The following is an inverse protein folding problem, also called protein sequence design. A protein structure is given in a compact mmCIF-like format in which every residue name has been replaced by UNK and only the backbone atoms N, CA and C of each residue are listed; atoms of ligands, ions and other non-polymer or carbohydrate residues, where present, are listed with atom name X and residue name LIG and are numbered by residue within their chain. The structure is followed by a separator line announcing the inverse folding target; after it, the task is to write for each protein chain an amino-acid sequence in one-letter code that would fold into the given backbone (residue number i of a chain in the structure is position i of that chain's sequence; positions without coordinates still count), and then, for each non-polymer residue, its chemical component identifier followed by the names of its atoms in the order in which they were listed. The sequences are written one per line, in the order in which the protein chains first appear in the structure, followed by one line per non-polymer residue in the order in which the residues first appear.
data_IF_126121891246
#
_entry.id   IF_126121891246
#
_cell.length_a   1.000
_cell.length_b   1.000
_cell.length_c   1.000
_cell.angle_alpha   90.00
_cell.angle_beta   90.00
_cell.angle_gamma   90.00
#
_symmetry.space_group_name_H-M   'P 1'
#
loop_
_entity.id
_entity.type
_entity.pdbx_description
1 polymer ?
#
# COMPACT_ATOMS: atom_id res chain seq x y z
N UNK A 1 47.31 12.85 3.11
CA UNK A 1 47.41 11.83 1.82
C UNK A 1 45.71 12.32 2.01
N UNK A 2 45.29 12.22 0.73
CA UNK A 2 43.68 12.67 1.18
C UNK A 2 42.96 11.76 0.11
N UNK A 3 42.59 10.38 0.26
CA UNK A 3 41.50 9.53 -0.45
C UNK A 3 40.05 10.40 -0.64
N UNK A 4 39.46 9.77 -2.11
CA UNK A 4 38.76 10.39 -2.53
C UNK A 4 37.07 9.81 -2.35
N UNK A 5 36.46 10.74 -1.87
CA UNK A 5 35.32 10.73 -2.08
C UNK A 5 34.33 10.22 -2.91
N UNK A 6 34.08 9.41 -3.32
CA UNK A 6 33.72 8.70 -4.84
C UNK A 6 32.39 9.07 -4.56
N UNK A 7 31.21 10.34 -5.35
CA UNK A 7 30.04 10.20 -5.09
C UNK A 7 28.88 8.99 -5.45
N UNK A 8 27.94 8.56 -4.29
CA UNK A 8 26.80 8.64 -5.00
C UNK A 8 25.89 9.38 -5.05
N UNK A 9 25.31 10.35 -6.34
CA UNK A 9 24.42 10.77 -6.90
C UNK A 9 23.29 10.41 -6.73
N UNK A 10 22.64 10.65 -5.47
CA UNK A 10 21.12 10.17 -5.26
C UNK A 10 20.20 10.76 -6.39
N UNK A 11 20.05 9.85 -6.90
CA UNK A 11 18.72 10.33 -8.00
C UNK A 11 17.86 10.41 -7.89
N UNK A 12 17.73 12.11 -7.73
CA UNK A 12 16.40 12.67 -7.36
C UNK A 12 15.76 12.46 -7.87
N UNK A 13 14.43 11.86 -7.26
CA UNK A 13 12.94 11.67 -8.00
C UNK A 13 12.34 12.56 -7.02
N UNK A 14 12.25 13.88 -7.17
CA UNK A 14 11.40 14.82 -6.20
C UNK A 14 9.61 13.58 -6.84
N UNK A 15 9.13 13.77 -5.80
CA UNK A 15 7.50 13.42 -6.03
C UNK A 15 7.16 14.44 -6.60
N UNK A 16 6.75 13.82 -8.14
CA UNK A 16 6.23 15.20 -8.42
C UNK A 16 4.75 15.91 -7.75
N UNK A 17 4.36 17.49 -8.37
CA UNK A 17 3.71 17.75 -7.27
C UNK A 17 2.52 17.68 -7.81
N UNK A 18 1.26 17.54 -6.59
CA UNK A 18 0.13 17.29 -7.17
C UNK A 18 -0.47 17.92 -8.69
N UNK A 19 -0.59 17.35 -9.53
CA UNK A 19 -1.09 18.46 -10.49
C UNK A 19 -2.39 19.03 -10.04
N UNK A 20 -2.77 20.06 -10.40
CA UNK A 20 -3.93 21.17 -10.26
C UNK A 20 -4.85 20.57 -11.15
N UNK A 21 -5.25 19.69 -11.70
CA UNK A 21 -5.47 19.20 -13.12
C UNK A 21 -6.15 17.90 -12.72
N UNK A 22 -7.73 17.72 -12.44
CA UNK A 22 -7.84 16.47 -11.97
C UNK A 22 -7.80 15.48 -13.29
N UNK A 23 -6.20 14.49 -13.67
CA UNK A 23 -6.33 13.75 -14.38
C UNK A 23 -7.08 12.42 -14.63
N UNK A 24 -8.12 12.24 -13.89
CA UNK A 24 -8.73 10.70 -14.00
C UNK A 24 -9.75 11.46 -15.01
N UNK A 25 -10.09 12.58 -14.94
CA UNK A 25 -11.14 13.12 -15.64
C UNK A 25 -10.61 14.14 -16.99
N UNK A 26 -8.94 14.00 -17.54
CA UNK A 26 -8.83 14.84 -18.32
C UNK A 26 -8.67 13.96 -19.68
N UNK A 27 -9.06 14.67 -20.68
CA UNK A 27 -9.33 14.39 -22.10
C UNK A 27 -7.17 13.35 -22.49
N UNK A 28 -6.15 14.13 -22.13
CA UNK A 28 -5.00 13.06 -22.13
C UNK A 28 -4.98 12.30 -21.76
N UNK A 29 -5.48 11.77 -20.87
CA UNK A 29 -6.06 10.15 -20.04
C UNK A 29 -6.43 9.28 -20.40
N UNK A 30 -7.90 9.68 -21.08
CA UNK A 30 -9.21 8.78 -21.53
C UNK A 30 -8.25 8.23 -22.20
N UNK A 31 -7.83 7.93 -23.16
CA UNK A 31 -7.26 6.56 -23.95
C UNK A 31 -6.53 5.19 -22.85
N UNK A 32 -5.63 6.15 -22.12
CA UNK A 32 -5.14 4.84 -21.22
C UNK A 32 -6.75 4.00 -20.26
N UNK A 33 -7.08 4.95 -19.87
CA UNK A 33 -8.29 4.99 -19.19
C UNK A 33 -9.15 4.03 -19.65
N UNK A 34 -9.57 4.00 -21.27
CA UNK A 34 -10.70 2.84 -21.91
C UNK A 34 -9.78 1.79 -21.76
N UNK A 35 -8.39 1.51 -22.11
CA UNK A 35 -7.33 0.96 -22.45
C UNK A 35 -7.56 -0.06 -21.34
N UNK A 36 -7.32 0.60 -20.20
CA UNK A 36 -7.43 -0.06 -18.81
C UNK A 36 -9.03 -0.92 -18.18
N UNK A 37 -10.20 0.02 -19.00
CA UNK A 37 -11.41 -0.89 -18.26
C UNK A 37 -11.07 -2.31 -19.94
N UNK A 38 -10.81 -1.61 -20.81
CA UNK A 38 -11.21 -3.09 -21.66
C UNK A 38 -10.24 -3.95 -21.14
N UNK A 39 -9.25 -4.01 -20.72
CA UNK A 39 -8.13 -5.03 -20.49
C UNK A 39 -8.92 -5.59 -19.28
N UNK A 40 -9.28 -4.72 -18.66
CA UNK A 40 -9.91 -5.85 -17.43
C UNK A 40 -11.38 -6.32 -17.56
N UNK A 41 -12.02 -6.24 -18.61
CA UNK A 41 -12.84 -6.46 -19.12
C UNK A 41 -12.48 -8.00 -19.92
N UNK A 42 -11.36 -8.12 -20.54
CA UNK A 42 -10.85 -8.89 -20.99
C UNK A 42 -10.49 -10.17 -19.92
N UNK A 43 -9.56 -9.77 -18.83
CA UNK A 43 -9.02 -10.28 -18.22
C UNK A 43 -7.54 -10.45 -17.99
N UNK A 44 -6.90 -8.90 -19.20
CA UNK A 44 -5.51 -9.19 -19.59
C UNK A 44 -4.86 -8.69 -18.46
N UNK A 45 -4.01 -9.26 -17.75
CA UNK A 45 -3.55 -8.75 -17.01
C UNK A 45 -2.19 -8.06 -17.31
N UNK A 46 -1.36 -8.73 -18.05
CA UNK A 46 -1.00 -7.91 -18.97
C UNK A 46 -0.51 -6.70 -19.18
N UNK A 47 -1.92 -6.53 -20.02
CA UNK A 47 -2.48 -4.65 -20.71
C UNK A 47 -2.69 -4.19 -18.98
N UNK A 48 -2.97 -4.51 -18.21
CA UNK A 48 -3.59 -3.85 -16.98
C UNK A 48 -2.46 -3.41 -16.36
N UNK A 49 -1.36 -4.59 -16.15
CA UNK A 49 -0.15 -4.07 -15.47
C UNK A 49 0.71 -2.78 -16.38
N UNK A 50 1.03 -2.45 -17.80
CA UNK A 50 1.20 -1.99 -18.79
C UNK A 50 0.58 -0.79 -18.79
N UNK A 51 -0.86 -0.30 -18.86
CA UNK A 51 -1.80 0.97 -18.00
C UNK A 51 -1.42 1.82 -16.91
N UNK A 52 -0.55 0.47 -15.64
CA UNK A 52 -0.27 0.99 -14.18
C UNK A 52 1.19 1.61 -14.32
N UNK A 53 2.01 0.97 -15.26
CA UNK A 53 2.96 1.62 -15.25
C UNK A 53 3.78 2.73 -16.10
N UNK A 54 2.15 2.97 -17.32
CA UNK A 54 2.52 3.88 -18.07
C UNK A 54 1.83 5.11 -17.66
N UNK A 55 0.92 4.83 -16.31
CA UNK A 55 0.05 6.08 -15.76
C UNK A 55 -0.15 5.72 -14.43
N UNK A 56 1.19 5.60 -13.37
CA UNK A 56 1.35 5.55 -12.05
C UNK A 56 0.89 6.65 -11.35
N UNK A 57 0.31 8.16 -11.91
CA UNK A 57 -0.33 8.68 -10.95
C UNK A 57 -1.76 9.11 -10.75
N UNK A 58 -2.12 8.31 -11.75
CA UNK A 58 -3.93 7.71 -11.55
C UNK A 58 -4.15 7.08 -10.38
N UNK A 59 -5.30 6.70 -9.90
CA UNK A 59 -5.23 6.35 -8.33
C UNK A 59 -6.62 5.57 -8.68
N UNK A 60 -7.88 6.36 -9.32
CA UNK A 60 -9.19 6.02 -9.70
C UNK A 60 -8.91 4.90 -10.63
N UNK A 61 -8.73 5.59 -11.30
CA UNK A 61 -8.55 4.92 -13.14
C UNK A 61 -10.12 5.20 -13.37
N UNK A 62 -10.58 6.51 -13.40
CA UNK A 62 -11.97 6.50 -13.70
C UNK A 62 -12.58 5.90 -15.22
N UNK A 63 -13.60 4.94 -15.68
CA UNK A 63 -13.96 4.83 -16.95
C UNK A 63 -14.51 6.57 -17.53
N UNK A 64 -13.96 6.43 -18.26
CA UNK A 64 -14.26 8.09 -19.52
C UNK A 64 -15.91 7.79 -19.68
N UNK A 65 -16.42 6.60 -19.70
CA UNK A 65 -18.07 6.45 -19.70
C UNK A 65 -19.13 6.32 -18.96
N UNK A 66 -18.55 6.07 -18.06
CA UNK A 66 -19.84 5.98 -16.56
C UNK A 66 -18.95 6.22 -15.53
N UNK A 67 -17.98 6.57 -15.32
CA UNK A 67 -17.00 7.13 -14.24
C UNK A 67 -16.78 6.28 -13.04
N UNK A 68 -16.74 4.86 -13.25
CA UNK A 68 -17.04 3.82 -12.69
C UNK A 68 -15.28 3.42 -12.37
N UNK A 69 -14.94 3.54 -10.99
CA UNK A 69 -13.18 2.85 -11.29
C UNK A 69 -12.69 1.27 -11.01
N UNK A 70 -11.53 1.40 -12.08
CA UNK A 70 -11.26 0.26 -12.32
C UNK A 70 -11.35 -1.00 -11.26
N UNK A 71 -11.27 -0.92 -9.77
CA UNK A 71 -11.21 -1.55 -8.69
C UNK A 71 -12.39 -2.03 -8.60
N UNK A 72 -13.79 -1.11 -8.64
CA UNK A 72 -15.02 -1.26 -8.51
C UNK A 72 -15.18 -2.58 -10.01
N UNK A 73 -14.87 -2.26 -10.83
CA UNK A 73 -15.22 -2.42 -12.56
C UNK A 73 -14.23 -4.06 -12.07
N UNK A 74 -13.40 -4.04 -11.67
CA UNK A 74 -12.72 -5.28 -11.40
C UNK A 74 -13.00 -6.44 -10.94
N UNK A 75 -14.36 -5.70 -9.71
CA UNK A 75 -15.10 -6.42 -9.10
C UNK A 75 -15.79 -6.94 -9.29
N UNK A 76 -16.85 -6.33 -9.59
CA UNK A 76 -18.00 -6.64 -10.66
C UNK A 76 -17.95 -7.87 -11.87
N UNK A 77 -16.33 -7.45 -12.74
CA UNK A 77 -15.68 -9.01 -13.24
C UNK A 77 -15.45 -9.99 -12.94
N UNK A 78 -15.49 -10.15 -11.59
CA UNK A 78 -14.74 -11.10 -10.80
C UNK A 78 -13.69 -11.39 -11.45
N UNK A 79 -13.05 -10.42 -11.55
CA UNK A 79 -11.48 -10.37 -11.83
C UNK A 79 -10.60 -10.21 -11.05
N UNK A 80 -10.22 -11.09 -9.87
CA UNK A 80 -9.64 -11.06 -8.40
C UNK A 80 -7.94 -10.96 -8.77
N UNK A 81 -7.79 -11.82 -9.52
CA UNK A 81 -6.70 -11.54 -9.87
C UNK A 81 -5.47 -9.76 -10.16
N UNK A 82 -6.05 -9.34 -10.75
CA UNK A 82 -6.64 -7.71 -11.60
C UNK A 82 -6.41 -6.88 -10.28
N UNK A 83 -8.08 -7.40 -9.75
CA UNK A 83 -7.69 -6.45 -7.46
C UNK A 83 -6.94 -6.29 -7.36
N UNK A 84 -6.12 -7.66 -7.35
CA UNK A 84 -4.96 -7.87 -6.47
C UNK A 84 -4.04 -7.29 -6.71
N UNK A 85 -3.44 -6.71 -8.07
CA UNK A 85 -2.85 -6.09 -8.87
C UNK A 85 -2.97 -4.32 -8.82
N UNK A 86 -4.21 -4.06 -8.92
CA UNK A 86 -4.74 -2.71 -8.33
C UNK A 86 -4.76 -1.93 -7.35
N UNK A 87 -4.51 -3.20 -6.48
CA UNK A 87 -4.18 -3.15 -4.47
C UNK A 87 -3.02 -2.72 -4.44
N UNK A 88 -1.93 -3.40 -5.07
CA UNK A 88 -0.74 -3.44 -5.36
C UNK A 88 -0.22 -1.83 -5.32
N UNK A 89 -1.01 -1.58 -6.89
CA UNK A 89 -0.62 -0.21 -6.93
C UNK A 89 -1.16 0.86 -6.33
N UNK A 90 -1.73 0.67 -5.26
CA UNK A 90 -2.36 1.69 -4.28
C UNK A 90 -3.78 2.02 -5.49
N UNK A 91 -4.76 1.71 -6.25
CA UNK A 91 -5.37 2.21 -6.57
C UNK A 91 -6.90 2.09 -6.00
N UNK A 92 -8.18 3.00 -6.10
CA UNK A 92 -8.67 3.55 -4.70
C UNK A 92 -10.31 3.44 -6.04
N UNK A 93 -11.10 3.26 -4.86
CA UNK A 93 -12.37 3.68 -5.71
C UNK A 93 -12.69 5.00 -6.29
N UNK A 94 -13.28 5.57 -6.82
CA UNK A 94 -14.21 6.41 -7.45
C UNK A 94 -14.15 7.35 -5.81
N UNK A 95 -14.07 8.88 -6.05
CA UNK A 95 -14.03 9.77 -4.59
C UNK A 95 -15.87 9.96 -4.75
N UNK A 96 -16.34 10.23 -5.74
CA UNK A 96 -17.48 10.89 -6.14
C UNK A 96 -18.84 9.93 -6.05
N UNK A 97 -18.47 8.54 -6.06
CA UNK A 97 -19.11 7.09 -6.42
C UNK A 97 -18.59 6.52 -4.97
N UNK A 98 -17.59 6.89 -4.35
CA UNK A 98 -17.69 6.06 -2.96
C UNK A 98 -18.62 4.95 -2.10
N UNK A 99 -19.05 5.70 -1.84
CA UNK A 99 -20.26 4.95 -1.17
C UNK A 99 -20.93 3.98 -1.95
N UNK A 100 -21.61 4.39 -2.74
CA UNK A 100 -22.16 3.23 -4.12
C UNK A 100 -21.66 2.39 -4.29
N UNK A 101 -19.97 2.38 -4.64
CA UNK A 101 -19.16 1.36 -5.10
C UNK A 101 -19.16 0.41 -3.93
N UNK A 102 -19.05 1.00 -2.25
CA UNK A 102 -18.53 0.14 -1.32
C UNK A 102 -19.59 -0.91 -0.97
N UNK A 103 -20.87 0.13 -1.05
CA UNK A 103 -22.01 -0.86 -0.54
C UNK A 103 -22.31 -1.60 -1.73
N UNK A 104 -21.87 -1.93 -3.10
CA UNK A 104 -22.60 -3.02 -3.91
C UNK A 104 -21.25 -4.06 -3.44
N UNK A 105 -20.18 -3.51 -3.07
CA UNK A 105 -18.95 -4.32 -2.65
C UNK A 105 -19.22 -5.59 -1.65
N UNK A 106 -20.49 -4.88 -0.93
CA UNK A 106 -20.92 -5.61 0.65
C UNK A 106 -22.16 -6.64 0.22
N UNK A 107 -22.34 -6.61 -0.97
CA UNK A 107 -23.29 -7.63 -1.44
C UNK A 107 -22.50 -8.50 -2.29
N UNK A 108 -21.21 -8.55 -2.15
CA UNK A 108 -20.17 -9.68 -2.93
C UNK A 108 -20.83 -10.74 -1.98
N UNK A 109 -21.22 -11.87 -1.64
CA UNK A 109 -21.16 -13.01 -0.83
C UNK A 109 -19.80 -13.60 -0.67
N UNK A 110 -19.54 -14.15 0.52
CA UNK A 110 -18.51 -14.79 1.14
C UNK A 110 -17.28 -15.26 0.44
N UNK A 111 -17.79 -15.92 -0.73
CA UNK A 111 -16.50 -16.71 -1.71
C UNK A 111 -16.28 -15.94 -2.16
N UNK A 112 -16.61 -14.88 -2.54
CA UNK A 112 -16.21 -13.55 -3.61
C UNK A 112 -14.67 -12.67 -2.87
N UNK A 113 -15.41 -12.33 -1.99
CA UNK A 113 -14.52 -12.22 -0.67
C UNK A 113 -13.44 -12.37 -0.27
N UNK A 114 -13.78 -14.20 0.45
CA UNK A 114 -12.52 -14.63 0.05
C UNK A 114 -11.53 -15.05 -0.75
N UNK A 115 -12.04 -14.91 -2.05
CA UNK A 115 -11.10 -15.09 -3.42
C UNK A 115 -10.48 -13.57 -3.76
N UNK A 116 -10.89 -12.62 -3.56
CA UNK A 116 -10.26 -11.47 -3.51
C UNK A 116 -9.26 -11.37 -2.61
N UNK A 117 -9.39 -11.64 -0.89
CA UNK A 117 -8.62 -11.34 0.01
C UNK A 117 -6.95 -12.44 -0.21
N UNK A 118 -7.88 -13.65 -1.24
CA UNK A 118 -6.92 -14.75 -1.81
C UNK A 118 -5.85 -14.10 -2.73
N UNK A 119 -6.20 -13.30 -3.55
CA UNK A 119 -5.48 -12.60 -4.58
C UNK A 119 -4.68 -11.89 -4.02
N UNK A 120 -5.19 -10.96 -3.32
CA UNK A 120 -4.54 -9.52 -2.52
C UNK A 120 -3.09 -10.55 -1.57
N UNK A 121 -2.98 -11.10 -1.46
CA UNK A 121 -2.55 -11.92 -0.40
C UNK A 121 -0.95 -12.55 -1.34
N UNK A 122 -1.67 -13.38 -2.23
CA UNK A 122 -0.78 -13.62 -3.46
C UNK A 122 -0.14 -12.94 -3.84
N UNK A 123 -0.62 -11.55 -4.42
CA UNK A 123 0.54 -10.41 -4.79
C UNK A 123 1.51 -9.88 -3.84
N UNK A 124 0.95 -9.72 -2.39
CA UNK A 124 1.56 -8.99 -1.21
C UNK A 124 2.85 -10.09 -1.58
N UNK A 125 2.68 -11.25 -1.69
CA UNK A 125 4.00 -12.48 -1.14
C UNK A 125 4.66 -12.65 -2.15
N UNK A 126 4.55 -11.96 -3.90
CA UNK A 126 4.98 -12.12 -4.96
C UNK A 126 5.45 -10.97 -5.37
N UNK A 127 5.68 -9.92 -4.49
CA UNK A 127 6.41 -8.09 -4.81
C UNK A 127 6.11 -7.91 -3.54
N UNK A 128 7.34 -6.64 -3.42
CA UNK A 128 7.84 -6.09 -2.36
C UNK A 128 6.68 -5.31 -1.55
N UNK A 129 6.23 -5.90 -0.47
CA UNK A 129 4.98 -5.45 0.13
C UNK A 129 5.25 -3.72 0.70
N UNK A 130 5.98 -3.39 0.87
CA UNK A 130 6.75 -1.96 1.16
C UNK A 130 5.88 -0.77 0.62
N UNK A 131 5.78 -1.02 -0.67
CA UNK A 131 4.93 -0.06 -1.21
C UNK A 131 3.46 0.35 -1.13
N UNK A 132 2.70 -1.05 -0.99
CA UNK A 132 1.29 -1.02 -0.42
C UNK A 132 1.33 -0.30 0.93
N UNK A 133 2.27 -1.08 1.86
CA UNK A 133 2.37 -0.51 3.21
C UNK A 133 2.67 0.81 3.39
N UNK A 134 3.69 1.62 2.67
CA UNK A 134 4.10 3.30 2.92
C UNK A 134 2.64 3.78 2.55
N UNK A 135 1.69 3.58 1.83
CA UNK A 135 0.29 4.53 1.64
C UNK A 135 -0.69 4.03 2.87
N UNK A 136 -0.44 3.16 3.76
CA UNK A 136 -1.05 2.89 4.75
C UNK A 136 -0.23 3.16 6.06
N UNK A 137 1.15 4.10 6.41
CA UNK A 137 1.50 3.81 7.36
C UNK A 137 1.24 5.36 7.61
N UNK A 138 1.07 5.20 9.02
CA UNK A 138 1.35 6.50 9.77
C UNK A 138 2.86 6.84 10.38
N UNK A 139 2.86 8.19 10.31
CA UNK A 139 4.30 8.60 11.16
C UNK A 139 3.85 9.97 12.27
N UNK A 140 4.03 9.40 13.56
CA UNK A 140 3.50 10.15 14.39
C UNK A 140 4.87 11.24 14.87
N UNK A 141 4.68 12.14 15.04
CA UNK A 141 6.24 13.21 14.78
C UNK A 141 7.03 13.88 13.78
N UNK A 142 7.50 14.78 13.81
CA UNK A 142 8.22 15.29 12.51
C UNK A 142 9.37 14.37 12.78
N UNK A 143 9.34 14.69 11.11
CA UNK A 143 10.56 13.88 10.65
C UNK A 143 10.53 12.50 9.84
N UNK A 144 9.09 11.62 9.84
CA UNK A 144 8.58 10.47 9.90
C UNK A 144 8.49 9.69 8.31
N UNK A 145 8.00 10.87 8.02
CA UNK A 145 7.28 10.44 6.25
C UNK A 145 8.68 9.94 4.80
N UNK A 146 9.73 10.53 5.46
CA UNK A 146 10.60 10.44 4.54
C UNK A 146 11.83 8.75 4.58
N UNK A 147 11.41 8.94 5.80
CA UNK A 147 12.00 7.73 6.46
C UNK A 147 11.62 6.08 6.23
N UNK A 148 10.42 6.52 6.29
CA UNK A 148 9.23 5.23 6.01
C UNK A 148 10.00 3.74 5.04
N UNK A 149 10.44 4.34 3.62
CA UNK A 149 10.92 3.51 2.90
C UNK A 149 11.87 3.10 2.64
N UNK A 150 13.03 3.65 3.78
CA UNK A 150 14.17 2.70 4.32
C UNK A 150 13.92 1.82 4.87
N UNK A 151 12.96 2.03 6.27
CA UNK A 151 12.65 1.36 7.27
C UNK A 151 11.69 -0.02 6.44
N UNK A 152 11.06 0.22 5.71
CA UNK A 152 10.82 -1.03 5.81
C UNK A 152 11.08 -2.00 4.49
N UNK A 153 12.15 -1.62 3.53
CA UNK A 153 13.67 -2.23 2.96
C UNK A 153 14.26 -3.30 4.28
N UNK A 154 14.55 -2.35 5.56
CA UNK A 154 15.32 -3.09 6.53
C UNK A 154 14.04 -3.88 7.59
N UNK A 155 12.89 -3.98 7.56
CA UNK A 155 11.82 -4.75 8.16
C UNK A 155 11.96 -5.71 7.39
N UNK A 156 12.09 -6.04 6.26
CA UNK A 156 11.64 -6.64 5.06
C UNK A 156 12.90 -7.97 4.56
N UNK A 157 13.39 -7.67 5.22
CA UNK A 157 15.22 -8.49 5.70
C UNK A 157 14.89 -8.99 6.22
N UNK A 158 13.78 -9.38 7.74
CA UNK A 158 13.55 -10.04 8.68
C UNK A 158 12.70 -11.27 8.20
N UNK A 159 12.57 -12.63 7.82
CA UNK A 159 11.89 -13.31 7.66
C UNK A 159 10.99 -13.32 8.28
N UNK A 160 10.78 -13.44 9.62
CA UNK A 160 9.62 -13.43 10.60
C UNK A 160 8.76 -11.87 10.57
N UNK A 161 9.26 -10.98 10.30
CA UNK A 161 8.69 -9.68 9.82
C UNK A 161 8.11 -9.25 8.60
N UNK A 162 9.14 -9.77 7.96
CA UNK A 162 8.91 -9.97 5.97
C UNK A 162 7.27 -11.09 6.62
N UNK A 163 7.05 -12.11 7.04
CA UNK A 163 5.94 -12.87 6.99
C UNK A 163 4.58 -11.93 8.03
N UNK A 164 4.89 -11.15 9.02
CA UNK A 164 4.18 -10.39 9.30
C UNK A 164 3.38 -9.35 8.71
N UNK A 165 4.64 -8.55 7.58
CA UNK A 165 4.36 -7.55 6.71
C UNK A 165 3.27 -7.99 5.45
N UNK A 166 3.68 -9.17 5.28
CA UNK A 166 2.95 -9.74 4.07
C UNK A 166 1.21 -9.96 4.21
N UNK A 167 1.14 -10.68 5.72
CA UNK A 167 -0.03 -10.40 6.40
C UNK A 167 -0.89 -9.57 6.78
N UNK A 168 -0.04 -8.31 7.01
CA UNK A 168 -0.38 -7.15 7.09
C UNK A 168 -1.09 -6.13 5.87
N UNK A 169 -0.59 -6.67 4.86
CA UNK A 169 -0.29 -6.47 3.48
C UNK A 169 -1.62 -6.81 3.08
N UNK A 170 -2.13 -7.61 2.95
CA UNK A 170 -3.47 -8.67 2.90
C UNK A 170 -4.71 -7.76 3.76
N UNK A 171 -4.62 -7.55 4.82
CA UNK A 171 -5.50 -6.84 5.59
C UNK A 171 -5.69 -5.24 5.91
N UNK A 172 -6.77 -4.98 5.06
CA UNK A 172 -7.43 -4.10 4.88
C UNK A 172 -7.99 -3.10 6.33
N UNK A 173 -7.68 -3.35 7.22
CA UNK A 173 -8.01 -2.88 8.27
C UNK A 173 -7.30 -2.58 9.36
N UNK A 174 -6.37 -3.00 9.27
CA UNK A 174 -4.66 -3.19 9.45
C UNK A 174 -4.07 -2.12 9.80
N UNK A 175 -3.64 -0.90 10.05
CA UNK A 175 -2.80 -0.04 9.61
C UNK A 175 -1.33 -0.14 10.78
N UNK A 176 -0.55 0.47 10.33
CA UNK A 176 0.90 0.48 10.96
C UNK A 176 1.51 1.87 11.19
N UNK A 177 1.57 2.81 12.53
CA UNK A 177 2.15 3.97 12.72
C UNK A 177 3.44 3.79 13.82
N UNK A 178 4.41 4.38 12.46
CA UNK A 178 5.81 4.18 13.22
C UNK A 178 5.90 6.05 13.99
N UNK A 179 6.24 5.00 15.20
CA UNK A 179 6.79 6.59 16.14
C UNK A 179 7.92 7.45 16.32
N UNK A 180 8.06 8.20 15.49
CA UNK A 180 9.20 8.97 15.99
C UNK A 180 9.86 9.58 17.14
N UNK A 181 8.53 9.68 17.94
CA UNK A 181 8.78 11.08 18.95
C UNK A 181 9.34 10.22 20.34
N UNK A 182 9.10 8.69 20.19
CA UNK A 182 9.25 7.83 21.18
C UNK A 182 10.09 6.37 20.66
N UNK A 183 10.84 6.07 21.91
CA UNK A 183 12.27 5.51 21.01
C UNK A 183 11.13 3.87 22.13
N UNK A 184 10.46 3.97 22.69
CA UNK A 184 9.79 2.68 23.71
C UNK A 184 8.69 3.07 23.50
N UNK A 185 7.49 1.72 23.07
CA UNK A 185 5.86 1.77 22.97
C UNK A 185 5.88 0.62 24.03
N UNK A 186 5.08 1.15 25.54
CA UNK A 186 4.47 0.21 25.88
C UNK A 186 3.91 -0.63 25.72
N UNK A 187 4.08 -2.01 25.49
CA UNK A 187 2.82 -3.30 25.30
C UNK A 187 2.57 -3.85 26.51
N UNK A 188 1.03 -4.20 26.00
CA UNK A 188 0.01 -4.48 27.25
C UNK A 188 0.12 -6.34 26.93
N UNK A 189 0.79 -6.63 25.75
CA UNK A 189 0.60 -8.35 26.05
C UNK A 189 1.74 -8.29 26.78
N UNK A 190 0.83 -9.78 27.36
CA UNK A 190 1.18 -10.59 28.45
C UNK A 190 2.78 -11.35 28.96
N UNK A 191 3.75 -10.81 28.52
CA UNK A 191 5.22 -11.43 28.58
C UNK A 191 5.75 -10.41 29.52
N UNK A 192 5.63 -10.66 30.91
CA UNK A 192 5.59 -9.46 31.82
C UNK A 192 7.29 -9.66 32.21
N UNK A 193 8.23 -10.13 31.32
CA UNK A 193 9.61 -10.05 31.71
C UNK A 193 10.18 -9.39 30.26
N UNK A 194 9.96 -8.67 29.09
CA UNK A 194 10.28 -7.96 28.37
C UNK A 194 10.56 -6.34 29.30
N UNK A 195 11.18 -5.71 29.81
CA UNK A 195 11.49 -4.36 29.95
C UNK A 195 11.79 -3.54 28.76
N UNK A 196 11.09 -2.93 27.83
CA UNK A 196 11.49 -2.72 26.81
C UNK A 196 11.04 -3.21 24.92
N UNK A 197 9.64 -3.44 25.35
CA UNK A 197 8.97 -3.64 23.70
C UNK A 197 9.06 -2.19 22.91
N UNK A 198 9.47 -2.69 21.66
CA UNK A 198 9.65 -1.48 20.93
C UNK A 198 8.40 -1.47 19.94
N UNK A 199 7.95 -2.22 20.25
CA UNK A 199 6.08 -1.89 19.42
C UNK A 199 5.25 -2.63 19.70
N UNK A 200 3.56 -1.93 19.48
CA UNK A 200 2.30 -2.07 20.35
C UNK A 200 1.26 -2.59 19.64
N UNK A 201 0.76 -3.77 19.46
CA UNK A 201 -0.28 -3.74 18.80
C UNK A 201 -2.07 -3.62 19.66
N UNK A 202 -2.79 -3.14 19.21
CA UNK A 202 -4.38 -2.78 19.28
C UNK A 202 -4.84 -3.59 18.60
N UNK A 203 -4.92 -4.77 18.77
CA UNK A 203 -6.30 -5.52 18.65
C UNK A 203 -7.67 -4.85 17.91
N UNK A 204 -8.25 -4.55 19.61
CA UNK A 204 -9.23 -3.58 19.17
C UNK A 204 -9.62 -2.53 18.32
N UNK A 205 -8.18 -1.95 17.65
CA UNK A 205 -7.89 -0.94 16.68
C UNK A 205 -7.52 -1.09 15.16
N UNK A 206 -7.20 -2.68 15.00
CA UNK A 206 -6.53 -3.00 14.23
C UNK A 206 -4.94 -1.87 13.69
N UNK A 207 -4.69 -1.69 15.14
CA UNK A 207 -3.05 -0.76 14.92
C UNK A 207 -1.55 -1.64 15.25
N UNK A 208 -1.26 -1.73 14.52
CA UNK A 208 0.46 -1.53 14.94
C UNK A 208 0.98 -0.24 15.03
N UNK A 209 1.64 -0.45 15.72
CA UNK A 209 2.65 1.11 16.64
C UNK A 209 3.97 0.29 16.65
N UNK A 210 4.67 1.01 15.95
CA UNK A 210 6.65 0.68 16.15
C UNK A 210 7.35 2.19 16.71
N UNK A 211 7.75 2.09 17.85
CA UNK A 211 8.93 3.31 17.98
C UNK A 211 9.73 3.46 17.20
N UNK A 212 10.32 4.48 16.39
CA UNK A 212 10.83 4.89 15.41
C UNK A 212 11.31 5.69 15.86
N UNK A 213 12.29 6.26 17.06
CA UNK A 213 12.83 7.10 16.93
C UNK A 213 14.46 7.13 17.37
N UNK A 214 14.76 5.40 17.67
CA UNK A 214 15.59 4.72 17.75
C UNK A 214 16.86 4.60 16.42
N UNK A 215 17.86 4.22 16.29
CA UNK A 215 18.88 3.93 15.46
C UNK A 215 18.46 2.67 14.40
N UNK A 216 18.34 2.98 13.77
CA UNK A 216 17.70 2.21 12.39
C UNK A 216 17.92 0.17 12.85
N UNK A 217 18.89 0.17 13.38
CA UNK A 217 19.65 -0.98 13.67
C UNK A 217 19.06 -1.81 14.66
N UNK A 218 18.68 -0.36 15.67
CA UNK A 218 17.66 -0.80 17.14
C UNK A 218 16.40 -1.29 16.78
N UNK A 219 15.71 -0.83 15.96
CA UNK A 219 14.27 -0.78 15.29
C UNK A 219 14.62 -2.24 14.84
N UNK A 220 14.88 -3.39 14.35
CA UNK A 220 15.32 -4.72 13.55
C UNK A 220 15.18 -5.47 14.72
N UNK A 221 15.01 -4.90 16.04
CA UNK A 221 14.86 -6.22 16.76
C UNK A 221 13.22 -6.10 17.61
N UNK A 222 12.36 -5.22 17.39
CA UNK A 222 11.38 -5.03 17.68
C UNK A 222 10.04 -5.94 17.51
N UNK A 223 10.20 -6.73 16.52
CA UNK A 223 8.73 -7.27 15.59
C UNK A 223 8.90 -8.97 15.95
#
# INVERSE_FOLDING_TARGET
MSSPNTGLELDGREMPPEPKVNMEKSEETEQIRREMHHAISKRDLDRVQKCLDEAKHLRQWLNPENGESALYNSVRQDAFEICGLLGYYNCTYSEENKEEELDKLTGVGDIREREYRYQLFRFARKFPCSSYLLTRSFSIGSHGETKLPELYQKLDKIPHVKTILQVVASSPHVEIMFDFSNEDLECTLWYEENRGTWGKTLFERHEIHIGAKREENELLGTL
#
